data_IF_565736478304
#
_entry.id   IF_565736478304
#
_cell.length_a   1.000
_cell.length_b   1.000
_cell.length_c   1.000
_cell.angle_alpha   90.00
_cell.angle_beta   90.00
_cell.angle_gamma   90.00
#
_symmetry.space_group_name_H-M   'P 1'
#
loop_
_entity.id
_entity.type
_entity.pdbx_description
1 polymer ?
#
# COMPACT_ATOMS: atom_id res chain seq x y z
N UNK A 1 -2.05 19.98 8.54
CA UNK A 1 -3.40 19.96 7.91
C UNK A 1 -3.73 19.26 6.60
N UNK A 2 -4.05 17.93 6.97
CA UNK A 2 -4.43 16.51 5.57
C UNK A 2 -5.75 17.27 5.42
N UNK A 3 -5.73 17.24 3.85
CA UNK A 3 -6.82 17.95 3.11
C UNK A 3 -7.75 16.58 2.87
N UNK A 4 -8.95 16.51 2.59
CA UNK A 4 -10.25 15.40 2.01
C UNK A 4 -9.60 15.98 0.45
N UNK A 5 -10.12 14.80 -0.16
CA UNK A 5 -9.54 14.30 -2.01
C UNK A 5 -10.75 15.39 -1.98
N UNK A 6 -12.40 14.84 -1.87
CA UNK A 6 -13.05 15.63 -2.33
C UNK A 6 -13.31 17.00 -2.28
N UNK A 7 -12.64 17.23 -1.07
CA UNK A 7 -12.50 18.90 -0.66
C UNK A 7 -11.64 19.65 -2.04
N UNK A 8 -10.92 18.81 -2.24
CA UNK A 8 -9.51 19.57 -2.88
C UNK A 8 -9.92 19.60 -4.48
N UNK A 9 -10.82 18.38 -4.79
CA UNK A 9 -11.74 18.57 -5.92
C UNK A 9 -12.64 19.28 -5.93
N UNK A 10 -13.05 19.74 -4.96
CA UNK A 10 -14.61 20.29 -4.85
C UNK A 10 -15.52 19.80 -5.33
N UNK A 11 -15.85 18.54 -4.97
CA UNK A 11 -16.76 17.43 -5.18
C UNK A 11 -17.72 17.27 -4.30
N UNK A 12 -18.81 16.73 -4.15
CA UNK A 12 -19.67 15.72 -3.26
C UNK A 12 -19.05 14.40 -2.73
N UNK A 13 -18.67 13.95 -1.87
CA UNK A 13 -18.78 12.45 -1.64
C UNK A 13 -19.65 11.15 -2.72
N UNK A 14 -20.74 11.92 -2.76
CA UNK A 14 -21.84 11.17 -3.89
C UNK A 14 -21.44 11.01 -5.16
N UNK A 15 -19.86 12.02 -5.33
CA UNK A 15 -20.46 12.10 -6.80
C UNK A 15 -19.44 11.03 -7.79
N UNK A 16 -20.17 11.35 -8.81
CA UNK A 16 -19.72 10.17 -9.97
C UNK A 16 -18.81 10.41 -10.63
N UNK A 17 -17.98 9.59 -11.30
CA UNK A 17 -16.88 9.39 -12.10
C UNK A 17 -16.72 10.49 -13.18
N UNK A 18 -17.69 10.75 -13.54
CA UNK A 18 -17.86 11.85 -14.83
C UNK A 18 -17.69 13.23 -13.90
N UNK A 19 -17.83 13.21 -13.13
CA UNK A 19 -18.06 14.72 -12.04
C UNK A 19 -16.52 14.58 -11.30
N UNK A 20 -16.11 13.58 -11.11
CA UNK A 20 -14.98 13.55 -10.54
C UNK A 20 -13.71 14.03 -11.53
N UNK A 21 -13.63 13.38 -12.75
CA UNK A 21 -13.68 13.45 -13.85
C UNK A 21 -13.05 14.80 -14.60
N UNK A 22 -14.37 15.60 -14.76
CA UNK A 22 -14.96 17.30 -14.89
C UNK A 22 -13.67 18.03 -13.47
N UNK A 23 -14.12 17.72 -12.61
CA UNK A 23 -13.31 18.82 -11.29
C UNK A 23 -12.00 18.63 -11.56
N UNK A 24 -11.13 17.16 -11.76
CA UNK A 24 -10.15 17.42 -11.55
C UNK A 24 -9.49 17.79 -13.28
N UNK A 25 -10.18 17.84 -14.51
CA UNK A 25 -9.56 18.36 -15.30
C UNK A 25 -9.68 20.24 -15.38
N UNK A 26 -11.20 20.95 -14.02
CA UNK A 26 -10.96 21.96 -14.07
C UNK A 26 -9.92 22.27 -12.82
N UNK A 27 -9.32 21.38 -11.90
CA UNK A 27 -8.42 21.99 -10.79
C UNK A 27 -7.43 21.85 -11.45
N UNK A 28 -6.88 20.79 -11.90
CA UNK A 28 -5.52 20.88 -13.13
C UNK A 28 -4.94 22.06 -14.17
N UNK A 29 -5.94 22.76 -14.62
CA UNK A 29 -6.30 24.16 -14.76
C UNK A 29 -5.64 25.01 -14.24
N UNK A 30 -6.56 25.15 -13.30
CA UNK A 30 -6.42 26.31 -12.47
C UNK A 30 -4.98 26.18 -11.58
N UNK A 31 -4.78 25.20 -11.40
CA UNK A 31 -3.53 24.92 -10.72
C UNK A 31 -2.03 24.37 -11.83
N UNK A 32 -1.83 24.36 -12.73
CA UNK A 32 -0.98 24.39 -13.34
C UNK A 32 -0.38 25.56 -13.65
N UNK A 33 1.21 24.80 -13.67
CA UNK A 33 2.58 25.65 -13.22
C UNK A 33 2.92 26.99 -14.38
N UNK A 34 2.09 26.55 -15.40
CA UNK A 34 2.11 27.45 -16.70
C UNK A 34 1.04 28.70 -16.52
N UNK A 35 0.34 28.58 -15.31
CA UNK A 35 -0.83 29.61 -15.60
C UNK A 35 -0.64 30.14 -14.12
N UNK A 36 0.39 30.03 -13.36
CA UNK A 36 0.78 30.72 -12.30
C UNK A 36 2.52 31.09 -11.98
N UNK A 37 2.49 31.64 -12.86
CA UNK A 37 4.52 32.06 -12.97
C UNK A 37 4.91 32.36 -11.50
N UNK A 38 3.86 32.88 -10.89
CA UNK A 38 4.18 34.03 -9.53
C UNK A 38 4.22 32.99 -8.57
N UNK A 39 3.78 32.03 -8.80
CA UNK A 39 3.10 31.00 -7.22
C UNK A 39 3.45 29.61 -7.83
N UNK A 40 4.85 29.34 -8.96
CA UNK A 40 5.25 27.71 -9.14
C UNK A 40 5.07 26.51 -8.05
N UNK A 41 5.88 27.21 -7.22
CA UNK A 41 6.04 25.92 -6.14
C UNK A 41 4.19 25.59 -5.40
N UNK A 42 3.76 26.38 -5.39
CA UNK A 42 2.34 26.21 -4.86
C UNK A 42 1.69 25.76 -5.29
N UNK A 43 1.81 26.01 -6.65
CA UNK A 43 0.96 25.70 -7.96
C UNK A 43 0.99 24.27 -8.00
N UNK A 44 3.17 23.64 -7.97
CA UNK A 44 3.14 22.13 -8.55
C UNK A 44 2.82 21.43 -7.21
N UNK A 45 2.82 21.51 -5.59
CA UNK A 45 2.54 21.15 -4.87
C UNK A 45 1.02 20.58 -5.22
N UNK A 46 0.18 21.63 -5.03
CA UNK A 46 -1.64 21.72 -5.00
C UNK A 46 -1.48 20.58 -6.40
N UNK A 47 -1.03 20.82 -7.55
CA UNK A 47 -1.53 20.05 -8.88
C UNK A 47 -1.22 18.86 -8.18
N UNK A 48 0.09 18.06 -7.73
CA UNK A 48 0.27 16.79 -7.26
C UNK A 48 -0.46 16.34 -6.31
N UNK A 49 -1.27 17.26 -5.67
CA UNK A 49 -2.34 16.43 -4.50
C UNK A 49 -3.79 16.10 -4.96
N UNK A 50 -3.84 17.32 -6.28
CA UNK A 50 -5.38 17.41 -6.98
C UNK A 50 -4.96 16.00 -7.80
N UNK A 51 -3.63 15.45 -8.52
CA UNK A 51 -3.69 14.21 -9.43
C UNK A 51 -4.24 13.55 -8.69
N UNK A 52 -3.29 13.48 -7.44
CA UNK A 52 -3.64 12.10 -6.37
C UNK A 52 -5.08 12.28 -5.48
N UNK A 53 -5.80 13.16 -5.24
CA UNK A 53 -6.80 13.47 -4.87
C UNK A 53 -7.77 12.22 -6.19
N UNK A 54 -7.64 12.60 -7.76
CA UNK A 54 -8.22 12.46 -8.60
C UNK A 54 -7.77 10.42 -8.73
N UNK A 55 -6.69 10.18 -8.70
CA UNK A 55 -6.04 9.03 -8.79
C UNK A 55 -6.81 7.95 -7.87
N UNK A 56 -7.02 7.71 -6.51
CA UNK A 56 -7.18 7.17 -5.60
C UNK A 56 -8.86 7.77 -5.68
N UNK A 57 -9.79 8.81 -6.02
CA UNK A 57 -11.20 8.67 -6.03
C UNK A 57 -11.88 8.08 -7.18
N UNK A 58 -10.66 7.93 -7.89
CA UNK A 58 -11.40 7.36 -9.65
C UNK A 58 -11.46 5.65 -9.75
N UNK A 59 -10.52 5.28 -8.89
CA UNK A 59 -10.60 4.03 -8.25
C UNK A 59 -11.49 3.44 -8.13
N UNK A 60 -12.34 2.58 -8.23
CA UNK A 60 -13.46 2.20 -7.16
C UNK A 60 -12.83 1.74 -5.37
N UNK A 61 -11.65 0.24 -5.95
CA UNK A 61 -11.33 -0.09 -4.71
C UNK A 61 -10.28 1.45 -3.56
N UNK A 62 -9.54 1.80 -4.29
CA UNK A 62 -9.25 2.90 -3.77
C UNK A 62 -10.16 3.66 -2.69
N UNK A 63 -10.94 4.06 -3.63
CA UNK A 63 -11.81 5.52 -3.25
C UNK A 63 -12.73 4.63 -2.32
N UNK A 64 -13.94 3.09 -2.40
CA UNK A 64 -14.25 2.67 -1.34
C UNK A 64 -13.17 2.39 0.26
N UNK A 65 -11.66 1.87 0.27
CA UNK A 65 -10.96 2.38 1.13
C UNK A 65 -10.90 3.32 1.57
N UNK A 66 -10.68 4.77 0.94
CA UNK A 66 -10.46 5.84 1.45
C UNK A 66 -11.60 6.49 2.24
N UNK A 67 -12.57 5.65 1.63
CA UNK A 67 -14.19 6.43 2.60
C UNK A 67 -14.42 5.65 3.49
N UNK A 68 -13.32 4.60 4.04
CA UNK A 68 -13.90 3.76 4.65
C UNK A 68 -12.73 4.16 6.21
N UNK A 69 -11.51 4.95 5.65
CA UNK A 69 -10.90 5.09 6.23
C UNK A 69 -10.47 7.02 6.69
N UNK A 70 -11.36 7.58 5.86
CA UNK A 70 -10.85 9.09 5.54
C UNK A 70 -10.96 10.29 6.68
N UNK A 71 -12.09 9.67 7.85
CA UNK A 71 -12.39 10.57 9.17
C UNK A 71 -10.66 10.33 10.11
N UNK A 72 -10.12 9.02 9.76
CA UNK A 72 -9.13 8.40 10.86
C UNK A 72 -7.29 9.10 9.94
N UNK A 73 -7.69 9.57 8.25
CA UNK A 73 -6.61 10.15 7.69
C UNK A 73 -6.68 11.71 7.82
N UNK A 74 -7.73 12.33 8.43
CA UNK A 74 -7.96 13.52 8.66
C UNK A 74 -8.23 14.06 9.67
N UNK A 75 -8.51 13.08 10.83
CA UNK A 75 -7.98 13.61 12.06
C UNK A 75 -6.42 13.46 12.64
N UNK A 76 -5.77 13.17 11.51
CA UNK A 76 -4.33 13.39 11.56
C UNK A 76 -3.72 13.25 13.41
N UNK A 77 -3.93 11.88 13.63
CA UNK A 77 -3.66 12.20 15.14
C UNK A 77 -2.12 11.74 15.13
N UNK A 78 -1.59 12.51 15.96
CA UNK A 78 0.10 12.62 16.37
C UNK A 78 -0.35 11.78 17.91
N UNK A 79 -0.92 10.70 18.21
CA UNK A 79 -0.86 9.72 18.79
C UNK A 79 0.32 8.77 19.05
N UNK A 80 1.13 9.28 18.96
CA UNK A 80 2.71 8.29 19.23
C UNK A 80 2.98 8.45 20.37
N UNK A 81 2.53 9.15 21.18
CA UNK A 81 2.94 9.39 22.91
C UNK A 81 2.42 8.55 23.87
N UNK A 82 0.84 7.65 23.15
CA UNK A 82 0.29 6.67 24.10
C UNK A 82 0.02 5.62 23.46
N UNK A 83 0.79 4.84 22.59
CA UNK A 83 0.19 3.44 22.28
C UNK A 83 0.99 2.46 22.72
N UNK A 84 0.59 1.49 23.31
CA UNK A 84 1.02 0.22 23.85
C UNK A 84 2.06 -0.23 22.92
N UNK A 85 3.34 0.25 23.08
CA UNK A 85 4.59 -0.83 22.08
C UNK A 85 4.27 -1.82 21.32
N UNK A 86 3.31 -3.24 22.43
CA UNK A 86 2.95 -4.20 21.68
C UNK A 86 2.57 -4.02 20.09
N UNK A 87 1.70 -3.15 19.93
CA UNK A 87 0.92 -2.73 18.71
C UNK A 87 1.60 -2.92 17.77
N UNK A 88 2.39 -2.09 17.46
CA UNK A 88 4.02 -1.55 16.28
C UNK A 88 3.13 -0.73 15.55
N UNK A 89 3.35 -1.00 14.02
CA UNK A 89 2.67 -0.31 12.60
C UNK A 89 0.96 -0.25 12.90
N UNK A 90 0.57 0.35 13.34
CA UNK A 90 -1.05 0.38 12.84
C UNK A 90 -1.81 0.59 11.28
N UNK A 91 -2.95 -0.18 11.26
CA UNK A 91 -3.47 0.26 10.41
C UNK A 91 -3.60 1.61 10.18
N UNK A 92 -3.55 2.78 11.11
CA UNK A 92 -3.62 3.80 10.57
C UNK A 92 -2.07 4.31 9.90
N UNK A 93 -1.36 4.15 11.01
CA UNK A 93 0.09 3.94 10.33
C UNK A 93 0.00 3.79 8.92
N UNK A 94 -0.22 2.59 8.51
CA UNK A 94 -0.20 2.36 6.76
C UNK A 94 -1.08 3.22 5.53
N UNK A 95 -2.49 3.29 6.49
CA UNK A 95 -3.08 4.41 5.64
C UNK A 95 -2.29 5.81 5.70
N UNK A 96 -1.50 6.62 6.00
CA UNK A 96 -0.79 7.39 5.60
C UNK A 96 0.24 7.35 4.58
N UNK A 97 0.86 6.00 3.91
CA UNK A 97 1.27 5.09 3.06
C UNK A 97 0.83 5.28 1.50
N UNK A 98 -0.18 5.16 1.85
CA UNK A 98 -0.97 5.15 0.56
C UNK A 98 -1.41 6.88 -0.08
N UNK A 99 -0.86 7.52 0.62
CA UNK A 99 -0.69 9.18 -0.02
C UNK A 99 0.72 9.00 -1.20
N UNK A 100 0.22 9.61 -2.36
CA UNK A 100 1.50 10.34 -3.15
C UNK A 100 2.76 10.69 -2.19
N UNK A 101 2.20 12.15 -1.18
CA UNK A 101 2.94 13.16 -1.04
C UNK A 101 4.00 12.10 0.33
N UNK A 102 4.27 11.07 0.36
CA UNK A 102 5.09 10.33 1.56
C UNK A 102 6.42 10.05 0.78
N UNK A 103 6.63 10.54 -0.92
CA UNK A 103 7.83 10.39 -1.49
C UNK A 103 8.12 10.94 -2.90
N UNK A 104 9.25 11.36 -3.06
CA UNK A 104 9.19 12.71 -3.60
C UNK A 104 10.22 11.74 -4.97
N UNK A 105 9.22 11.74 -5.74
CA UNK A 105 9.77 10.52 -6.98
C UNK A 105 10.17 9.51 -6.94
N UNK A 106 10.40 8.90 -7.71
CA UNK A 106 11.03 7.70 -8.63
C UNK A 106 12.25 7.18 -8.25
N UNK A 107 12.70 7.54 -7.33
CA UNK A 107 14.17 7.49 -7.24
C UNK A 107 14.85 6.72 -5.89
N UNK A 108 16.27 6.54 -5.82
CA UNK A 108 16.73 5.65 -3.99
C UNK A 108 17.42 6.57 -3.34
N UNK A 109 16.51 8.38 -3.49
CA UNK A 109 16.86 9.19 -2.38
C UNK A 109 16.68 8.81 -1.24
N UNK A 110 16.34 9.48 0.09
CA UNK A 110 16.27 9.19 1.22
C UNK A 110 14.86 9.09 1.32
N UNK A 111 14.10 10.26 0.73
CA UNK A 111 12.34 10.71 0.32
C UNK A 111 12.05 9.94 -0.88
N UNK A 112 13.05 9.48 -1.43
CA UNK A 112 12.25 8.58 -3.04
C UNK A 112 11.50 7.31 -2.68
N UNK A 113 10.50 7.00 -3.68
CA UNK A 113 9.40 5.75 -4.00
C UNK A 113 10.37 4.57 -2.96
N UNK A 114 11.18 4.19 -3.35
CA UNK A 114 12.36 2.67 -3.46
C UNK A 114 12.48 2.98 -2.03
N UNK A 115 13.03 3.98 -1.54
CA UNK A 115 13.53 3.88 -0.14
C UNK A 115 12.88 4.05 1.09
N UNK A 116 11.77 4.94 0.49
CA UNK A 116 10.19 5.13 1.82
C UNK A 116 9.51 3.42 2.34
N UNK A 117 9.34 2.87 0.59
CA UNK A 117 8.43 1.52 0.71
C UNK A 117 9.88 0.60 1.50
N UNK A 118 10.87 0.78 0.84
CA UNK A 118 11.87 -0.58 1.58
C UNK A 118 12.21 -0.15 3.30
N UNK A 119 11.97 0.85 3.76
CA UNK A 119 11.95 0.99 5.26
C UNK A 119 10.99 0.81 5.98
N UNK A 120 9.70 0.67 5.00
CA UNK A 120 8.45 0.36 5.86
C UNK A 120 8.39 -1.12 6.07
N UNK A 121 8.07 -1.25 4.76
CA UNK A 121 8.20 -3.10 4.72
C UNK A 121 9.39 -3.92 5.30
N UNK A 122 10.99 -3.85 5.52
CA UNK A 122 11.63 -3.76 6.06
C UNK A 122 11.28 -3.78 8.05
N UNK A 123 10.74 -2.92 8.52
CA UNK A 123 10.15 -2.20 9.55
C UNK A 123 8.65 -3.25 10.03
N UNK A 124 7.92 -3.32 9.00
CA UNK A 124 7.07 -4.47 9.12
C UNK A 124 7.41 -5.66 9.42
N UNK A 125 8.22 -6.13 8.53
CA UNK A 125 9.22 -7.51 8.69
C UNK A 125 9.55 -7.52 10.09
N UNK A 126 10.42 -7.10 10.68
CA UNK A 126 10.68 -7.07 12.05
C UNK A 126 10.34 -7.28 13.05
N UNK A 127 8.74 -6.50 12.86
CA UNK A 127 7.49 -6.33 13.58
C UNK A 127 7.21 -7.60 13.65
N UNK A 128 6.65 -8.23 12.40
CA UNK A 128 6.30 -9.52 12.84
C UNK A 128 7.79 -11.17 13.17
N UNK A 129 8.88 -10.43 12.62
CA UNK A 129 10.21 -11.52 13.34
C UNK A 129 10.11 -10.99 14.68
N UNK A 130 9.58 -9.80 15.67
CA UNK A 130 9.58 -10.37 16.79
C UNK A 130 8.20 -10.40 17.32
N UNK A 131 7.08 -10.70 16.65
CA UNK A 131 5.70 -11.24 17.41
C UNK A 131 5.86 -12.84 16.90
N UNK A 132 6.97 -13.19 16.15
CA UNK A 132 7.02 -14.47 16.32
C UNK A 132 8.07 -15.38 17.29
N UNK A 133 8.78 -14.30 17.75
CA UNK A 133 9.72 -14.82 18.97
C UNK A 133 8.93 -14.99 20.35
N UNK A 134 8.27 -14.06 20.72
CA UNK A 134 7.69 -13.46 21.67
C UNK A 134 6.35 -14.94 21.81
N UNK A 135 5.63 -15.05 20.57
CA UNK A 135 4.50 -16.38 20.83
C UNK A 135 5.24 -17.67 18.96
N UNK A 136 6.35 -18.54 19.92
CA UNK A 136 6.79 -19.77 19.09
C UNK A 136 5.63 -20.57 19.65
N UNK A 137 4.96 -20.99 18.10
CA UNK A 137 3.82 -22.04 17.92
C UNK A 137 5.38 -23.03 18.54
N UNK A 138 4.92 -24.26 19.27
CA UNK A 138 5.79 -25.78 19.67
C UNK A 138 6.03 -26.10 18.38
N UNK A 139 5.75 -26.54 17.87
CA UNK A 139 6.25 -27.18 16.12
C UNK A 139 6.08 -26.28 15.22
N UNK A 140 6.23 -24.88 15.22
CA UNK A 140 6.84 -23.84 14.17
C UNK A 140 8.21 -22.85 14.65
N UNK A 141 9.40 -23.71 13.71
CA UNK A 141 11.01 -23.39 14.39
C UNK A 141 11.39 -22.08 13.25
N UNK A 142 10.41 -21.91 12.08
CA UNK A 142 11.33 -21.32 10.91
C UNK A 142 10.32 -20.21 10.69
N UNK A 143 10.36 -19.02 11.14
CA UNK A 143 9.69 -17.54 10.63
C UNK A 143 10.05 -17.47 9.11
N UNK A 144 9.05 -17.38 8.21
CA UNK A 144 9.34 -17.29 6.85
C UNK A 144 9.81 -15.72 6.36
N UNK A 145 10.84 -15.29 6.02
CA UNK A 145 11.74 -14.49 5.71
C UNK A 145 10.53 -13.47 4.38
N UNK A 146 10.45 -12.69 4.79
CA UNK A 146 9.73 -11.62 3.72
C UNK A 146 10.96 -11.06 2.80
N UNK A 147 10.36 -11.06 1.22
CA UNK A 147 11.71 -10.66 0.72
C UNK A 147 11.71 -9.19 0.58
N UNK A 148 13.11 -8.64 0.46
CA UNK A 148 12.90 -7.20 0.50
C UNK A 148 12.39 -6.05 -0.82
N UNK A 149 12.00 -5.23 -0.48
CA UNK A 149 11.70 -4.44 -2.04
C UNK A 149 12.46 -4.13 -2.99
N UNK A 150 14.11 -4.12 -2.75
CA UNK A 150 15.27 -3.64 -3.55
C UNK A 150 15.06 -2.18 -3.64
N UNK A 151 15.79 -1.86 -4.36
CA UNK A 151 16.04 -0.38 -4.88
C UNK A 151 15.51 -0.16 -7.04
N UNK A 152 15.84 1.21 -7.29
CA UNK A 152 15.44 0.90 -8.71
C UNK A 152 16.12 0.30 -10.23
N UNK A 153 17.48 -0.21 -9.33
CA UNK A 153 17.91 -1.40 -10.32
C UNK A 153 17.54 -2.73 -10.37
N UNK A 154 16.55 -3.20 -9.26
CA UNK A 154 16.39 -4.49 -9.00
C UNK A 154 15.43 -5.14 -10.13
N UNK A 155 15.74 -6.49 -10.79
CA UNK A 155 15.00 -6.85 -11.59
C UNK A 155 13.62 -7.24 -11.53
N UNK A 156 12.48 -7.20 -12.33
CA UNK A 156 11.15 -6.98 -11.96
C UNK A 156 10.99 -8.84 -11.93
N UNK A 157 11.55 -9.23 -13.02
CA UNK A 157 11.21 -10.35 -12.87
C UNK A 157 12.44 -11.48 -13.57
N UNK A 158 12.70 -12.64 -14.03
CA UNK A 158 13.94 -13.22 -14.12
C UNK A 158 14.21 -13.15 -15.67
N UNK A 159 15.31 -12.59 -16.45
CA UNK A 159 15.51 -11.82 -17.54
C UNK A 159 16.46 -13.33 -18.30
N UNK A 160 17.63 -13.94 -17.25
CA UNK A 160 18.32 -15.09 -17.75
C UNK A 160 18.73 -15.86 -16.39
N UNK A 161 18.33 -16.91 -16.25
CA UNK A 161 18.60 -17.69 -14.89
C UNK A 161 18.32 -17.27 -13.49
N UNK A 162 18.46 -18.05 -12.65
CA UNK A 162 17.67 -17.91 -11.53
C UNK A 162 18.29 -18.25 -9.98
N UNK A 163 18.60 -16.69 -10.05
CA UNK A 163 19.08 -15.91 -9.11
C UNK A 163 18.86 -16.44 -7.16
N UNK A 164 17.73 -17.25 -7.00
CA UNK A 164 17.57 -17.08 -5.59
C UNK A 164 16.00 -16.34 -5.16
N UNK A 165 15.33 -17.37 -4.74
CA UNK A 165 14.00 -16.28 -3.95
C UNK A 165 14.27 -15.23 -3.40
N UNK A 166 13.59 -13.92 -3.93
CA UNK A 166 13.90 -12.66 -3.02
C UNK A 166 14.81 -11.80 -3.73
N UNK A 167 15.42 -12.13 -5.06
CA UNK A 167 16.37 -11.51 -6.22
C UNK A 167 15.22 -10.75 -7.18
N UNK A 168 14.10 -10.82 -6.80
CA UNK A 168 13.14 -9.93 -7.99
C UNK A 168 12.35 -9.38 -7.24
N UNK A 169 11.59 -8.45 -7.67
CA UNK A 169 10.22 -7.16 -7.05
C UNK A 169 9.41 -8.13 -7.47
N UNK A 170 9.11 -9.08 -8.05
CA UNK A 170 7.57 -9.77 -8.42
C UNK A 170 7.75 -11.07 -6.81
N UNK A 171 8.84 -11.56 -6.31
CA UNK A 171 8.95 -12.00 -5.34
C UNK A 171 8.59 -11.61 -4.07
N UNK A 172 8.69 -9.92 -4.05
CA UNK A 172 8.30 -9.02 -3.17
C UNK A 172 6.96 -8.89 -3.32
N UNK A 173 6.02 -8.91 -4.57
CA UNK A 173 4.65 -8.51 -4.77
C UNK A 173 4.10 -9.64 -4.57
N UNK A 174 4.25 -10.71 -4.92
CA UNK A 174 3.95 -12.02 -4.45
C UNK A 174 4.10 -12.64 -2.70
N UNK A 175 5.03 -12.49 -2.28
CA UNK A 175 4.84 -12.71 -0.61
C UNK A 175 3.88 -11.37 -0.03
N UNK A 176 4.32 -9.78 -0.63
CA UNK A 176 3.27 -9.42 -0.09
C UNK A 176 2.00 -9.17 -0.10
N UNK A 177 1.44 -9.55 -1.17
CA UNK A 177 0.25 -9.85 -1.92
C UNK A 177 -0.51 -10.91 -0.66
N UNK A 178 0.03 -12.01 -0.24
CA UNK A 178 -0.28 -13.17 0.63
C UNK A 178 0.08 -12.66 1.53
N UNK A 179 0.70 -11.62 2.27
CA UNK A 179 0.87 -11.55 3.52
C UNK A 179 -0.01 -11.80 4.46
N UNK A 180 0.00 -12.26 5.89
CA UNK A 180 -1.01 -12.91 6.89
C UNK A 180 0.37 -12.36 8.22
N UNK A 181 -0.14 -11.46 9.05
CA UNK A 181 0.54 -11.17 10.62
C UNK A 181 0.20 -12.33 11.72
N UNK A 182 1.64 -12.56 12.35
CA UNK A 182 1.62 -13.67 13.02
C UNK A 182 1.31 -12.77 14.30
N UNK A 183 0.89 -10.80 14.36
CA UNK A 183 0.92 -10.56 15.69
C UNK A 183 -0.60 -11.56 16.82
N UNK A 184 -0.46 -11.30 17.94
CA UNK A 184 -1.32 -11.78 18.54
C UNK A 184 -2.32 -10.88 18.80
N UNK A 185 -2.40 -9.40 18.08
CA UNK A 185 -3.54 -8.79 18.53
C UNK A 185 -4.67 -8.46 19.70
N UNK A 186 -3.57 -8.95 21.23
CA UNK A 186 -4.32 -9.22 22.07
C UNK A 186 -4.80 -7.61 22.63
N UNK A 187 -4.00 -6.22 22.35
CA UNK A 187 -4.61 -5.34 23.03
C UNK A 187 -6.01 -4.58 21.84
N UNK A 188 -6.20 -5.62 21.49
CA UNK A 188 -7.69 -4.85 20.47
C UNK A 188 -9.23 -5.87 21.24
N UNK A 189 -8.67 -6.63 22.80
CA UNK A 189 -9.65 -7.12 23.63
C UNK A 189 -10.24 -6.28 24.12
N UNK A 190 -11.64 -5.95 24.21
CA UNK A 190 -12.37 -5.45 24.72
C UNK A 190 -12.82 -5.63 26.22
N UNK A 191 -12.32 -6.69 26.45
CA UNK A 191 -13.11 -6.98 27.88
C UNK A 191 -11.84 -8.10 28.63
N UNK A 192 -11.79 -7.40 29.94
CA UNK A 192 -11.05 -8.81 31.22
C UNK A 192 -11.52 -9.60 31.42
N UNK A 193 -10.47 -10.99 30.75
CA UNK A 193 -11.23 -12.08 31.37
C UNK A 193 -11.74 -12.24 32.60
N UNK A 194 -10.64 -11.83 34.04
CA UNK A 194 -10.40 -11.63 34.97
C UNK A 194 -11.89 -11.03 35.48
N UNK A 195 -12.43 -10.47 34.81
CA UNK A 195 -13.44 -9.47 35.87
C UNK A 195 -14.89 -10.36 35.17
N UNK A 196 -14.73 -11.26 34.31
CA UNK A 196 -15.75 -11.98 34.01
C UNK A 196 -16.92 -12.23 35.73
N UNK A 197 -18.43 -12.60 35.86
CA UNK A 197 -18.59 -12.66 37.23
C UNK A 197 -19.12 -14.28 36.99
N UNK A 198 -19.32 -14.93 36.14
CA UNK A 198 -19.13 -16.28 35.80
C UNK A 198 -19.09 -16.84 34.61
N UNK A 199 -18.66 -18.14 34.47
CA UNK A 199 -18.56 -19.08 33.47
C UNK A 199 -19.28 -18.14 32.14
N UNK A 200 -20.22 -18.27 32.17
CA UNK A 200 -21.31 -18.00 30.66
C UNK A 200 -20.14 -16.63 30.40
N UNK A 201 -20.66 -15.49 30.95
CA UNK A 201 -19.89 -14.30 30.62
C UNK A 201 -18.83 -14.01 30.44
N UNK A 202 -17.95 -15.15 31.14
CA UNK A 202 -16.18 -15.39 30.67
C UNK A 202 -16.45 -15.78 28.71
N UNK A 203 -17.52 -17.23 28.87
CA UNK A 203 -17.31 -17.68 27.04
C UNK A 203 -17.91 -16.04 26.39
N UNK A 204 -18.90 -15.75 26.57
CA UNK A 204 -19.35 -14.34 25.50
C UNK A 204 -17.95 -13.41 26.03
N UNK A 205 -16.99 -13.37 26.92
CA UNK A 205 -16.46 -12.20 26.73
C UNK A 205 -15.07 -12.66 25.97
N UNK A 206 -14.47 -13.84 26.31
CA UNK A 206 -13.76 -14.48 25.41
C UNK A 206 -14.15 -14.42 23.73
N UNK A 207 -15.52 -14.85 23.53
CA UNK A 207 -16.03 -15.06 22.05
C UNK A 207 -16.30 -13.35 21.44
N UNK A 208 -16.29 -12.56 22.13
CA UNK A 208 -15.97 -11.11 21.77
C UNK A 208 -15.00 -10.48 21.64
N UNK A 209 -13.75 -10.57 22.26
CA UNK A 209 -12.52 -10.62 22.38
C UNK A 209 -11.79 -11.30 20.92
N UNK A 210 -12.19 -12.52 21.06
CA UNK A 210 -11.77 -13.15 19.52
C UNK A 210 -12.06 -12.62 18.17
N UNK A 211 -13.61 -12.07 18.43
CA UNK A 211 -14.03 -11.36 17.30
C UNK A 211 -13.63 -9.78 16.99
N UNK A 212 -13.41 -9.67 17.86
CA UNK A 212 -12.56 -8.15 17.81
C UNK A 212 -10.70 -8.37 17.03
N UNK A 213 -10.27 -8.91 18.07
CA UNK A 213 -9.17 -9.75 17.40
C UNK A 213 -8.87 -10.23 15.97
N UNK A 214 -9.91 -11.26 16.07
CA UNK A 214 -10.05 -11.93 14.13
C UNK A 214 -10.46 -10.52 13.20
N UNK A 215 -11.40 -9.42 13.60
CA UNK A 215 -11.65 -8.06 12.44
C UNK A 215 -10.66 -7.51 12.51
N UNK A 216 -9.34 -6.93 13.74
CA UNK A 216 -8.60 -5.93 13.78
C UNK A 216 -7.61 -6.81 12.47
N UNK A 217 -7.20 -8.05 12.71
CA UNK A 217 -6.02 -8.84 12.01
C UNK A 217 -6.10 -8.97 10.59
N UNK A 218 -8.09 -9.06 9.92
CA UNK A 218 -8.43 -8.75 8.89
C UNK A 218 -8.28 -7.57 8.28
N UNK A 219 -8.59 -6.28 8.90
CA UNK A 219 -8.22 -5.50 8.94
C UNK A 219 -6.74 -4.66 7.88
N UNK A 220 -6.16 -5.56 9.46
CA UNK A 220 -4.46 -5.03 9.49
C UNK A 220 -3.90 -5.79 8.11
N UNK A 221 -4.23 -6.94 7.46
CA UNK A 221 -3.76 -8.10 6.69
C UNK A 221 -4.16 -7.01 5.54
N UNK A 222 -5.75 -7.11 5.44
CA UNK A 222 -6.21 -6.64 3.86
C UNK A 222 -5.18 -4.94 3.72
N UNK A 223 -5.04 -4.37 4.57
CA UNK A 223 -4.45 -2.73 4.44
C UNK A 223 -3.27 -2.97 4.03
N UNK A 224 -2.18 -4.17 4.20
CA UNK A 224 -0.75 -4.39 3.74
C UNK A 224 -0.68 -5.09 1.97
N UNK A 225 -1.90 -5.75 1.99
CA UNK A 225 -1.83 -6.42 0.88
C UNK A 225 -2.36 -5.44 -0.31
N UNK A 226 -3.31 -4.32 0.38
CA UNK A 226 -3.70 -3.12 -0.44
C UNK A 226 -2.79 -2.33 -0.64
N UNK A 227 -1.89 -1.67 0.19
CA UNK A 227 -0.39 -0.90 -0.15
C UNK A 227 0.30 -1.76 -0.37
N UNK A 228 0.59 -2.84 -0.73
CA UNK A 228 1.50 -3.91 -1.72
C UNK A 228 0.66 -3.73 -3.42
N UNK A 229 -0.60 -3.56 -3.36
CA UNK A 229 -1.20 -4.05 -4.48
C UNK A 229 -1.09 -2.41 -5.28
N UNK A 230 -1.10 -1.51 -4.34
CA UNK A 230 -1.30 0.05 -4.58
C UNK A 230 0.17 0.84 -5.14
N UNK A 231 1.02 0.03 -4.33
CA UNK A 231 2.53 0.31 -5.21
C UNK A 231 2.88 -0.31 -6.07
N UNK A 232 2.72 -1.23 -6.69
CA UNK A 232 2.95 -2.42 -7.90
C UNK A 232 2.06 -1.62 -9.20
N UNK A 233 1.12 -1.01 -8.97
CA UNK A 233 0.02 -0.41 -9.96
C UNK A 233 1.40 1.13 -10.42
N UNK A 234 1.89 1.63 -9.33
CA UNK A 234 2.79 2.89 -9.67
C UNK A 234 4.32 2.66 -9.67
N UNK A 235 4.42 1.34 -9.96
CA UNK A 235 6.15 0.86 -10.13
C UNK A 235 6.39 0.65 -11.23
N UNK A 236 7.51 2.02 -11.64
CA UNK A 236 7.95 1.96 -12.92
C UNK A 236 8.85 0.74 -13.56
N UNK A 237 9.28 -0.12 -12.39
CA UNK A 237 9.90 -1.40 -12.85
C UNK A 237 9.16 -2.09 -13.51
N UNK A 238 7.84 -2.26 -12.82
CA UNK A 238 6.77 -2.93 -13.68
C UNK A 238 6.72 -2.35 -14.97
N UNK A 239 6.10 -1.14 -15.27
CA UNK A 239 5.93 -0.90 -16.64
C UNK A 239 6.79 -1.05 -17.68
N UNK A 240 8.29 -0.72 -17.44
CA UNK A 240 9.40 -0.84 -17.98
C UNK A 240 9.18 -2.43 -18.33
N UNK A 241 9.66 -3.41 -17.85
CA UNK A 241 9.48 -4.79 -17.51
C UNK A 241 7.98 -5.43 -18.75
N UNK A 242 6.92 -4.72 -18.82
CA UNK A 242 5.95 -5.05 -19.58
C UNK A 242 5.94 -4.40 -20.86
N UNK A 243 6.41 -3.39 -21.34
CA UNK A 243 7.07 -2.61 -22.37
C UNK A 243 7.85 -3.89 -23.26
N UNK A 244 8.77 -3.84 -22.27
CA UNK A 244 9.98 -5.26 -23.03
C UNK A 244 9.38 -6.12 -23.19
N UNK A 245 8.86 -6.99 -22.23
CA UNK A 245 8.27 -8.51 -22.77
C UNK A 245 7.15 -8.41 -24.03
N UNK A 246 6.99 -7.33 -24.02
CA UNK A 246 5.67 -6.89 -25.67
C UNK A 246 6.45 -6.72 -26.90
N UNK A 247 7.71 -6.10 -26.27
CA UNK A 247 8.64 -5.55 -27.88
C UNK A 247 9.31 -6.94 -27.80
N UNK A 248 9.60 -7.79 -26.91
CA UNK A 248 9.82 -9.77 -27.27
C UNK A 248 8.95 -9.53 -28.48
N UNK A 249 7.66 -9.60 -27.47
CA UNK A 249 6.36 -10.56 -28.63
C UNK A 249 6.22 -10.32 -29.65
N UNK A 250 6.24 -8.91 -29.57
CA UNK A 250 6.12 -7.99 -31.59
C UNK A 250 7.23 -8.59 -32.24
N UNK A 251 8.40 -8.31 -31.51
CA UNK A 251 9.58 -9.33 -32.74
C UNK A 251 9.79 -10.31 -32.77
N UNK A 252 9.73 -11.30 -32.26
CA UNK A 252 9.39 -12.50 -32.19
C UNK A 252 8.15 -13.09 -33.41
N UNK A 253 6.88 -12.32 -32.87
CA UNK A 253 5.48 -12.43 -34.17
C UNK A 253 6.52 -11.90 -35.72
N UNK A 254 6.89 -10.80 -35.57
CA UNK A 254 7.52 -10.34 -36.85
C UNK A 254 8.85 -11.01 -37.22
N UNK A 255 9.51 -11.69 -37.09
CA UNK A 255 9.97 -12.80 -37.30
C UNK A 255 9.79 -14.24 -37.59
N UNK A 256 8.40 -14.57 -37.25
CA UNK A 256 7.49 -15.97 -37.34
C UNK A 256 6.72 -15.27 -38.81
N UNK A 257 6.46 -13.97 -39.10
CA UNK A 257 5.66 -13.46 -40.19
C UNK A 257 6.37 -13.52 -41.35
N UNK A 258 7.88 -13.07 -41.13
CA UNK A 258 8.58 -12.49 -42.16
C UNK A 258 9.55 -14.46 -42.33
N UNK A 259 9.31 -15.46 -41.36
CA UNK A 259 9.95 -16.20 -42.23
C UNK A 259 8.71 -17.05 -42.64
N UNK A 260 7.45 -17.34 -42.62
CA UNK A 260 6.14 -17.61 -43.15
C UNK A 260 6.16 -17.29 -44.61
N UNK A 261 6.49 -15.51 -44.79
CA UNK A 261 6.12 -15.00 -46.14
C UNK A 261 7.83 -15.70 -46.72
N UNK A 262 8.43 -15.99 -46.50
CA UNK A 262 10.28 -16.38 -47.01
C UNK A 262 9.56 -17.71 -47.55
N UNK A 263 8.89 -18.63 -47.19
CA UNK A 263 8.37 -19.82 -47.20
C UNK A 263 7.26 -20.09 -48.51
N UNK A 264 6.37 -19.33 -49.28
CA UNK A 264 5.81 -19.09 -49.85
C UNK A 264 6.25 -18.04 -50.93
#
# INVERSE_FOLDING_TARGET
MRVCYYDLLGVERKATDDELKKAYRRQALIWHPDKNHDRVSEATERFALIREAYEVLSDAQERSWYDGHRDAILRGDDHKASRDSSAGTTTEDLMSYFSISQFKGFNDSDTGFYTVYRKLFQKLMNEEEEAHRDTPDEDDISFTHYPSFGNSKTPFADSDGYMGYGSYVRDFYSAWGNFTSVKSFQWMDKWRLSEAPNRIVRRAMEKENKKARDTARKEYNDTVRNLATFMRKRDPRLKAFQEEEQRRKDAAAAEQKARVQREK
#
